data_IF_235960095479
#
_entry.id   IF_235960095479
#
_cell.length_a   1.000
_cell.length_b   1.000
_cell.length_c   1.000
_cell.angle_alpha   90.00
_cell.angle_beta   90.00
_cell.angle_gamma   90.00
#
_symmetry.space_group_name_H-M   'P 1'
#
loop_
_entity.id
_entity.type
_entity.pdbx_description
1 polymer ?
#
# COMPACT_ATOMS: atom_id res chain seq x y z
N UNK A 1 -9.11 -20.65 -17.14
CA UNK A 1 -9.15 -19.95 -15.78
C UNK A 1 -7.54 -19.97 -14.97
N UNK A 2 -7.23 -19.22 -14.28
CA UNK A 2 -6.07 -19.66 -13.34
C UNK A 2 -6.54 -20.39 -12.38
N UNK A 3 -6.56 -21.58 -12.15
CA UNK A 3 -6.65 -22.39 -10.92
C UNK A 3 -6.37 -21.64 -9.78
N UNK A 4 -7.13 -21.49 -8.89
CA UNK A 4 -6.72 -20.78 -7.37
C UNK A 4 -5.06 -21.77 -7.02
N UNK A 5 -4.83 -21.12 -6.12
CA UNK A 5 -3.29 -21.35 -5.49
C UNK A 5 -3.73 -22.02 -4.47
N UNK A 6 -3.52 -23.43 -3.88
CA UNK A 6 -3.79 -23.90 -2.72
C UNK A 6 -3.70 -23.34 -1.78
N UNK A 7 -4.87 -23.32 -0.73
CA UNK A 7 -4.72 -22.99 0.32
C UNK A 7 -5.69 -21.82 0.74
N UNK A 8 -6.09 -21.19 -0.34
CA UNK A 8 -6.80 -19.44 -0.45
C UNK A 8 -8.28 -19.65 -0.13
N UNK A 9 -8.64 -18.91 0.20
CA UNK A 9 -10.50 -18.94 -0.16
C UNK A 9 -10.54 -18.37 -1.27
N UNK A 10 -12.02 -18.52 -1.49
CA UNK A 10 -12.54 -18.24 -2.99
C UNK A 10 -13.19 -16.92 -2.40
N UNK A 11 -12.74 -16.02 -3.05
CA UNK A 11 -13.71 -14.55 -3.13
C UNK A 11 -14.64 -14.50 -3.31
N UNK A 12 -14.99 -15.03 -4.25
CA UNK A 12 -16.69 -14.86 -4.76
C UNK A 12 -17.56 -15.52 -3.71
N UNK A 13 -16.98 -16.23 -2.82
CA UNK A 13 -17.49 -16.67 -1.23
C UNK A 13 -17.70 -15.62 -0.16
N UNK A 14 -16.65 -14.40 -0.66
CA UNK A 14 -16.67 -13.32 0.82
C UNK A 14 -17.61 -12.21 0.83
N UNK A 15 -18.01 -11.35 1.75
CA UNK A 15 -18.43 -10.34 1.43
C UNK A 15 -17.82 -9.51 0.47
N UNK A 16 -18.06 -8.56 -0.22
CA UNK A 16 -17.88 -7.82 -0.98
C UNK A 16 -19.01 -6.75 -1.22
N UNK A 17 -18.38 -5.29 -0.70
CA UNK A 17 -18.70 -4.03 -1.02
C UNK A 17 -18.00 -3.09 -2.02
N UNK A 18 -18.89 -2.59 -2.75
CA UNK A 18 -18.57 -1.42 -3.84
C UNK A 18 -18.83 -0.03 -3.54
N UNK A 19 -18.47 0.66 -3.58
CA UNK A 19 -18.59 2.51 -3.43
C UNK A 19 -17.70 3.17 -4.28
N UNK A 20 -18.46 4.10 -5.19
CA UNK A 20 -18.60 4.97 -5.94
C UNK A 20 -17.72 5.84 -5.45
N UNK A 21 -16.48 6.33 -5.71
CA UNK A 21 -15.49 7.55 -4.99
C UNK A 21 -15.68 8.53 -5.79
N UNK A 22 -15.84 9.83 -5.17
CA UNK A 22 -15.52 11.01 -5.83
C UNK A 22 -13.73 10.89 -6.31
N UNK A 23 -13.91 11.51 -8.05
CA UNK A 23 -12.76 11.42 -8.72
C UNK A 23 -12.78 12.81 -9.08
N UNK A 24 -12.37 13.72 -8.76
CA UNK A 24 -12.42 15.46 -8.78
C UNK A 24 -11.07 14.82 -10.20
N UNK A 25 -11.12 15.85 -11.08
CA UNK A 25 -9.98 16.14 -11.97
C UNK A 25 -8.64 16.95 -11.49
N UNK A 26 -7.61 16.11 -11.86
CA UNK A 26 -6.38 16.21 -11.20
C UNK A 26 -6.10 17.84 -10.97
N UNK A 27 -6.34 18.53 -11.74
CA UNK A 27 -6.31 19.97 -11.41
C UNK A 27 -6.72 20.27 -9.63
N UNK A 28 -8.15 20.11 -9.47
CA UNK A 28 -9.04 20.11 -8.39
C UNK A 28 -7.99 19.60 -7.41
N UNK A 29 -7.43 18.59 -7.26
CA UNK A 29 -6.34 17.69 -6.31
C UNK A 29 -5.25 18.66 -6.29
N UNK A 30 -4.61 19.00 -7.39
CA UNK A 30 -3.61 20.38 -7.32
C UNK A 30 -4.16 21.08 -6.08
N UNK A 31 -5.05 21.74 -6.84
CA UNK A 31 -5.78 23.18 -5.78
C UNK A 31 -5.66 22.51 -4.13
N UNK A 32 -5.92 21.18 -4.16
CA UNK A 32 -6.54 21.29 -2.44
C UNK A 32 -4.87 20.83 -1.82
N UNK A 33 -4.16 20.22 -2.72
CA UNK A 33 -2.75 19.87 -1.81
C UNK A 33 -1.80 20.72 -1.70
N UNK A 34 -1.71 21.59 -2.80
CA UNK A 34 -0.40 22.59 -2.96
C UNK A 34 -0.64 23.61 -1.74
N UNK A 35 -1.56 24.17 -1.14
CA UNK A 35 -1.60 25.06 0.02
C UNK A 35 -0.91 24.39 1.17
N UNK A 36 -1.72 22.99 1.65
CA UNK A 36 -1.71 22.42 2.61
C UNK A 36 0.09 21.72 2.76
N UNK A 37 0.12 21.34 1.63
CA UNK A 37 1.58 20.27 1.76
C UNK A 37 2.78 21.60 1.72
N UNK A 38 2.25 23.02 1.60
CA UNK A 38 3.46 24.00 1.46
C UNK A 38 3.61 24.13 3.05
N UNK A 39 2.62 24.33 3.79
CA UNK A 39 2.58 24.65 5.34
C UNK A 39 3.35 23.54 5.71
N UNK A 40 3.64 22.10 5.32
CA UNK A 40 4.27 21.13 6.34
C UNK A 40 5.93 20.58 5.51
N UNK A 41 5.97 21.55 3.77
CA UNK A 41 7.45 21.08 3.61
C UNK A 41 8.03 22.74 2.89
N UNK A 42 9.62 22.58 2.88
CA UNK A 42 9.62 24.15 2.51
C UNK A 42 9.31 23.78 0.54
N UNK A 43 10.05 23.24 0.05
CA UNK A 43 9.71 22.92 -1.29
C UNK A 43 8.45 22.17 -1.90
N UNK A 44 7.22 22.58 -2.27
CA UNK A 44 6.10 21.87 -2.70
C UNK A 44 5.99 22.32 -4.34
N UNK A 45 6.05 20.65 -5.45
CA UNK A 45 5.64 20.86 -6.37
C UNK A 45 4.12 19.85 -6.39
N UNK A 46 3.38 20.56 -6.95
CA UNK A 46 1.83 19.89 -7.04
C UNK A 46 1.07 19.71 -8.71
N UNK A 47 1.39 18.91 -9.67
CA UNK A 47 1.28 18.88 -10.78
C UNK A 47 0.37 17.90 -11.92
N UNK A 48 -0.19 18.29 -12.64
CA UNK A 48 -0.72 16.76 -14.02
C UNK A 48 0.25 16.59 -15.00
N UNK A 49 0.78 15.63 -14.58
CA UNK A 49 1.99 15.05 -15.53
C UNK A 49 1.56 14.11 -16.38
N UNK A 50 1.97 13.83 -17.31
CA UNK A 50 2.14 12.29 -18.10
C UNK A 50 2.72 11.69 -17.32
N UNK A 51 2.41 10.08 -17.19
CA UNK A 51 3.16 9.05 -16.26
C UNK A 51 4.50 8.51 -16.74
N UNK A 52 4.95 8.79 -16.21
CA UNK A 52 6.89 8.24 -16.39
C UNK A 52 6.40 6.73 -16.76
N UNK A 53 7.54 6.00 -17.36
CA UNK A 53 7.37 4.60 -17.22
C UNK A 53 8.22 3.98 -16.52
N UNK A 54 7.29 3.87 -15.22
CA UNK A 54 7.66 3.28 -14.31
C UNK A 54 7.70 1.54 -13.88
N UNK A 55 8.05 0.82 -15.41
CA UNK A 55 8.74 -0.25 -15.54
C UNK A 55 10.52 0.59 -15.25
N UNK A 56 11.04 1.54 -15.15
CA UNK A 56 11.97 1.80 -15.82
C UNK A 56 12.85 1.75 -14.20
N UNK A 57 13.83 2.23 -14.18
CA UNK A 57 14.78 2.37 -12.85
C UNK A 57 14.31 4.31 -12.39
N UNK A 58 13.81 4.32 -11.53
CA UNK A 58 14.16 3.90 -9.54
C UNK A 58 12.76 2.41 -9.84
N UNK A 59 11.78 2.69 -10.09
CA UNK A 59 10.83 2.17 -9.90
C UNK A 59 9.98 0.41 -9.93
N UNK A 60 11.18 0.12 -11.45
CA UNK A 60 10.47 -1.35 -11.47
C UNK A 60 9.65 -1.92 -11.38
N UNK A 61 8.34 -0.82 -11.88
CA UNK A 61 7.02 -1.77 -11.63
C UNK A 61 6.63 -2.94 -12.60
N UNK A 62 5.46 -3.55 -12.05
CA UNK A 62 5.43 -4.70 -13.32
C UNK A 62 4.81 -3.90 -14.48
N UNK A 63 4.30 -2.74 -14.93
CA UNK A 63 3.65 -2.33 -15.50
C UNK A 63 4.12 -0.31 -15.92
N UNK A 64 4.00 0.08 -16.82
CA UNK A 64 4.25 1.42 -17.11
C UNK A 64 3.30 2.46 -16.96
N UNK A 65 2.25 2.05 -15.92
CA UNK A 65 1.42 3.51 -15.25
C UNK A 65 0.58 3.30 -15.10
N UNK A 66 -0.50 3.78 -14.44
CA UNK A 66 -1.53 3.62 -13.25
C UNK A 66 -2.69 4.23 -13.84
N UNK A 67 -2.96 4.34 -15.19
CA UNK A 67 -4.28 4.62 -15.88
C UNK A 67 -5.20 3.28 -16.17
N UNK A 68 -6.49 3.67 -16.15
CA UNK A 68 -7.44 2.50 -16.42
C UNK A 68 -8.36 1.78 -15.40
N UNK A 69 -9.30 1.95 -15.57
CA UNK A 69 -10.13 1.15 -14.47
C UNK A 69 -9.61 1.12 -13.12
N UNK A 70 -9.53 2.64 -12.61
CA UNK A 70 -8.28 2.79 -11.22
C UNK A 70 -9.36 2.80 -10.03
N UNK A 71 -8.99 1.99 -9.50
CA UNK A 71 -9.88 0.98 -8.05
C UNK A 71 -9.09 1.23 -6.98
N UNK A 72 -9.43 1.05 -5.46
CA UNK A 72 -8.76 1.34 -4.54
C UNK A 72 -9.53 0.36 -3.83
N UNK A 73 -8.60 -1.18 -3.44
CA UNK A 73 -9.25 -1.96 -2.70
C UNK A 73 -8.61 -2.26 -1.56
N UNK A 74 -9.52 -2.48 -0.37
CA UNK A 74 -9.50 -2.88 0.93
C UNK A 74 -9.45 -4.53 1.18
N UNK A 75 -8.41 -5.18 1.40
CA UNK A 75 -8.83 -6.59 1.82
C UNK A 75 -8.53 -6.94 3.10
N UNK A 76 -9.43 -8.04 3.95
CA UNK A 76 -9.41 -8.10 5.08
C UNK A 76 -9.32 -7.12 6.30
N UNK A 77 -8.35 -7.28 7.32
CA UNK A 77 -8.57 -6.49 7.88
C UNK A 77 -7.23 -6.75 9.38
N UNK A 78 -6.85 -5.77 10.28
CA UNK A 78 -5.70 -5.71 11.16
C UNK A 78 -6.62 -7.06 12.14
N UNK A 79 -7.96 -7.10 12.37
CA UNK A 79 -8.95 -8.18 13.28
C UNK A 79 -8.52 -9.74 12.73
N UNK A 80 -8.02 -9.85 11.60
CA UNK A 80 -7.34 -11.20 11.15
C UNK A 80 -6.12 -11.64 11.50
N UNK A 81 -5.27 -10.70 12.04
CA UNK A 81 -4.15 -11.10 12.68
C UNK A 81 -4.16 -10.62 14.27
N UNK A 82 -4.99 -9.91 14.61
CA UNK A 82 -4.81 -9.68 16.18
C UNK A 82 -6.26 -10.08 16.37
N UNK A 83 -6.63 -10.37 17.84
CA UNK A 83 -5.06 -10.83 18.90
C UNK A 83 -4.67 -12.14 18.90
N UNK A 84 -5.07 -12.88 18.09
CA UNK A 84 -4.52 -14.17 17.72
C UNK A 84 -4.46 -14.07 16.05
N UNK A 85 -3.71 -14.69 15.62
CA UNK A 85 -3.63 -14.84 13.96
C UNK A 85 -4.85 -16.01 13.26
N UNK A 86 -5.46 -15.53 12.38
CA UNK A 86 -6.67 -16.58 11.88
C UNK A 86 -5.79 -17.09 10.23
N UNK A 87 -5.10 -17.76 10.33
CA UNK A 87 -4.15 -18.48 9.36
C UNK A 87 -5.11 -18.66 7.94
N UNK A 88 -6.67 -19.26 8.01
CA UNK A 88 -7.63 -19.31 7.14
C UNK A 88 -7.71 -17.86 6.03
N UNK A 89 -6.88 -16.92 6.43
CA UNK A 89 -7.23 -15.75 5.95
C UNK A 89 -6.06 -15.50 4.96
N UNK A 90 -6.62 -16.57 3.52
CA UNK A 90 -5.24 -16.36 2.45
C UNK A 90 -6.23 -16.13 1.03
N UNK A 91 -5.58 -15.25 0.58
CA UNK A 91 -5.93 -14.84 -0.39
C UNK A 91 -4.92 -14.82 -1.78
N UNK A 92 -5.59 -14.67 -2.86
CA UNK A 92 -4.82 -14.48 -4.13
C UNK A 92 -5.48 -13.29 -5.32
N UNK A 93 -4.55 -12.88 -5.58
CA UNK A 93 -4.22 -11.46 -6.70
C UNK A 93 -4.85 -11.54 -8.20
N UNK A 94 -4.98 -13.02 -8.68
CA UNK A 94 -5.91 -13.88 -9.71
C UNK A 94 -7.45 -13.49 -9.19
N UNK A 95 -7.78 -13.28 -7.91
CA UNK A 95 -8.77 -13.30 -7.22
C UNK A 95 -9.49 -11.46 -7.41
N UNK A 96 -8.46 -11.16 -7.09
CA UNK A 96 -8.89 -9.43 -7.18
C UNK A 96 -8.98 -9.10 -8.73
N UNK A 97 -8.30 -9.45 -9.59
CA UNK A 97 -8.58 -9.55 -10.74
C UNK A 97 -10.21 -9.89 -11.52
N UNK A 98 -10.41 -10.84 -10.71
CA UNK A 98 -12.15 -11.41 -10.87
C UNK A 98 -12.92 -10.42 -10.11
N UNK A 99 -12.56 -10.01 -9.12
CA UNK A 99 -13.60 -9.04 -8.31
C UNK A 99 -13.32 -7.56 -9.24
N UNK A 100 -12.10 -6.61 -9.59
CA UNK A 100 -12.21 -5.64 -10.40
C UNK A 100 -13.27 -6.07 -11.59
N UNK A 101 -12.53 -6.71 -12.61
CA UNK A 101 -12.91 -7.30 -13.53
C UNK A 101 -12.25 -6.37 -14.65
N UNK A 102 -11.11 -5.85 -14.55
CA UNK A 102 -10.31 -5.62 -14.99
C UNK A 102 -9.02 -6.49 -15.99
N UNK A 103 -9.04 -6.30 -17.13
CA UNK A 103 -7.89 -7.14 -18.05
C UNK A 103 -6.86 -6.28 -18.84
N UNK A 104 -5.77 -6.19 -18.76
CA UNK A 104 -4.86 -6.49 -17.75
C UNK A 104 -5.14 -5.96 -15.96
N UNK A 105 -5.10 -6.45 -15.22
CA UNK A 105 -5.18 -5.88 -14.19
C UNK A 105 -3.82 -5.46 -13.40
N UNK A 106 -3.50 -4.31 -12.94
CA UNK A 106 -2.03 -3.95 -12.49
C UNK A 106 -2.50 -3.29 -11.44
N UNK A 107 -1.90 -4.13 -10.23
CA UNK A 107 -2.11 -3.87 -8.67
C UNK A 107 -0.62 -3.38 -7.74
N UNK A 108 -0.61 -2.58 -6.83
CA UNK A 108 0.69 -1.86 -6.60
C UNK A 108 -0.06 -1.90 -5.06
N UNK A 109 0.60 -2.37 -4.30
CA UNK A 109 0.28 -1.76 -2.52
C UNK A 109 0.81 -2.71 -1.63
N UNK A 110 -0.02 -2.59 -0.36
CA UNK A 110 0.92 -3.06 1.38
C UNK A 110 -0.13 -3.97 1.83
N UNK A 111 0.60 -4.95 2.36
CA UNK A 111 -0.36 -6.32 3.16
C UNK A 111 0.50 -6.77 4.11
N UNK A 112 -0.45 -8.14 4.24
CA UNK A 112 0.74 -9.24 4.86
C UNK A 112 0.73 -10.06 4.27
N UNK A 113 2.24 -10.87 3.82
CA UNK A 113 2.40 -11.93 2.79
C UNK A 113 2.49 -13.46 2.89
N UNK A 114 2.47 -14.11 1.56
CA UNK A 114 2.12 -15.42 1.49
C UNK A 114 2.73 -16.27 2.65
N UNK A 115 2.37 -16.14 3.98
CA UNK A 115 3.37 -16.82 4.89
C UNK A 115 3.68 -18.88 4.44
N UNK A 116 2.78 -19.23 3.59
CA UNK A 116 2.75 -20.63 3.79
C UNK A 116 3.69 -20.78 2.75
N UNK A 117 4.09 -19.71 2.05
CA UNK A 117 5.39 -20.05 1.15
C UNK A 117 6.82 -19.29 1.92
N UNK A 118 6.59 -18.06 2.26
CA UNK A 118 7.69 -17.69 3.34
C UNK A 118 8.20 -18.50 4.60
N UNK A 119 7.15 -19.32 5.49
CA UNK A 119 6.98 -19.84 6.22
C UNK A 119 6.93 -19.36 7.43
N UNK A 120 7.15 -17.71 7.34
CA UNK A 120 6.43 -17.11 8.62
C UNK A 120 5.81 -15.84 7.90
N UNK A 121 5.24 -15.16 9.07
CA UNK A 121 5.08 -13.95 8.70
C UNK A 121 5.75 -12.61 8.04
N UNK A 122 5.26 -11.58 7.15
CA UNK A 122 6.42 -10.86 6.83
C UNK A 122 5.49 -9.68 5.75
N UNK A 123 5.73 -8.69 6.04
CA UNK A 123 5.47 -7.13 5.00
C UNK A 123 5.55 -7.81 3.39
N UNK A 124 4.33 -7.41 2.69
CA UNK A 124 3.93 -7.41 1.29
C UNK A 124 4.40 -6.34 0.16
N UNK A 125 5.41 -6.43 -0.22
CA UNK A 125 5.26 -4.78 -0.99
C UNK A 125 4.75 -5.58 -3.03
N UNK A 126 3.05 -5.13 -2.72
CA UNK A 126 2.54 -5.91 -3.99
C UNK A 126 2.60 -4.94 -5.10
N UNK A 127 3.23 -6.10 -6.52
CA UNK A 127 3.99 -5.09 -7.49
C UNK A 127 3.35 -5.97 -8.79
N UNK A 128 2.21 -6.09 -8.95
CA UNK A 128 1.64 -7.74 -10.39
C UNK A 128 0.67 -6.83 -11.13
N UNK A 129 1.34 -7.42 -12.20
CA UNK A 129 0.17 -7.48 -13.27
C UNK A 129 -0.15 -8.69 -13.71
N UNK A 130 -1.58 -8.92 -13.93
CA UNK A 130 -1.98 -10.03 -14.54
C UNK A 130 -3.22 -9.91 -15.61
N UNK A 131 -2.38 -10.64 -16.66
CA UNK A 131 -3.66 -10.87 -17.54
C UNK A 131 -4.55 -11.96 -17.80
N UNK A 132 -5.16 -12.19 -19.07
CA UNK A 132 -5.48 -13.47 -18.99
C UNK A 132 -4.57 -14.91 -19.38
N UNK A 133 -3.40 -14.25 -19.85
CA UNK A 133 -2.14 -15.57 -20.34
C UNK A 133 -1.19 -15.25 -19.69
N UNK A 134 -1.22 -14.18 -18.83
CA UNK A 134 0.48 -13.59 -18.26
C UNK A 134 0.28 -13.11 -16.69
N UNK A 135 1.58 -13.14 -16.18
CA UNK A 135 1.70 -12.75 -14.73
C UNK A 135 2.79 -12.29 -14.89
N UNK A 136 2.88 -10.71 -14.34
CA UNK A 136 4.30 -10.07 -14.41
C UNK A 136 4.21 -10.14 -12.49
N UNK A 137 5.48 -10.15 -11.85
CA UNK A 137 4.83 -10.47 -10.76
C UNK A 137 6.43 -9.80 -10.27
N UNK A 138 6.77 -8.57 -9.46
CA UNK A 138 7.75 -8.03 -9.34
C UNK A 138 7.70 -7.72 -7.39
N UNK A 139 6.46 -8.68 -7.10
CA UNK A 139 6.81 -8.26 -5.47
C UNK A 139 7.65 -8.57 -4.57
N UNK A 140 7.73 -7.86 -3.34
CA UNK A 140 8.48 -7.83 -2.20
C UNK A 140 8.08 -8.37 -1.40
N UNK A 141 8.78 -9.37 -0.67
CA UNK A 141 8.49 -9.44 0.94
C UNK A 141 9.66 -9.11 1.89
N UNK A 142 9.34 -8.36 3.46
CA UNK A 142 10.39 -8.14 4.20
C UNK A 142 9.80 -8.77 6.08
N UNK A 143 10.94 -9.29 6.05
CA UNK A 143 10.70 -10.67 7.51
C UNK A 143 11.35 -10.46 8.33
N UNK A 144 11.27 -10.41 9.77
CA UNK A 144 12.74 -10.70 10.39
C UNK A 144 13.27 -11.68 10.35
N UNK A 145 14.63 -11.61 10.19
CA UNK A 145 15.72 -13.09 10.71
C UNK A 145 15.46 -14.05 12.10
N UNK A 146 15.04 -15.09 11.47
CA UNK A 146 14.74 -16.17 12.45
C UNK A 146 15.50 -16.48 13.47
N UNK A 147 17.20 -15.97 12.68
CA UNK A 147 18.14 -16.66 13.85
C UNK A 147 18.83 -15.29 14.64
N UNK A 148 18.84 -14.04 13.93
CA UNK A 148 19.49 -13.30 14.57
C UNK A 148 18.14 -12.44 15.63
N UNK A 149 16.80 -12.41 15.06
CA UNK A 149 15.45 -11.64 15.54
C UNK A 149 15.72 -10.16 15.80
N UNK A 150 16.75 -9.69 14.91
CA UNK A 150 17.06 -8.10 14.86
C UNK A 150 17.35 -7.84 13.40
N UNK A 151 17.61 -8.66 12.37
CA UNK A 151 17.75 -8.08 11.28
C UNK A 151 16.63 -8.30 10.28
N UNK A 152 16.54 -7.20 9.08
CA UNK A 152 15.39 -7.68 8.04
C UNK A 152 16.20 -8.59 6.99
N UNK A 153 15.08 -9.73 6.52
CA UNK A 153 15.67 -10.34 5.14
C UNK A 153 14.83 -9.59 4.54
N UNK A 154 15.15 -9.55 2.94
CA UNK A 154 14.22 -9.07 1.79
C UNK A 154 14.56 -10.49 1.13
N UNK A 155 13.16 -10.74 0.60
CA UNK A 155 12.91 -11.75 -0.67
C UNK A 155 11.94 -11.24 -1.89
N UNK A 156 12.32 -11.31 -3.42
CA UNK A 156 11.36 -11.05 -4.13
C UNK A 156 10.59 -12.47 -4.37
N UNK A 157 9.09 -12.35 -4.47
CA UNK A 157 8.44 -13.51 -4.88
C UNK A 157 8.48 -14.00 -6.01
N UNK A 158 8.55 -15.49 -6.16
CA UNK A 158 8.36 -16.06 -7.72
C UNK A 158 7.39 -15.84 -8.52
N UNK A 159 7.30 -15.68 -9.23
CA UNK A 159 6.36 -15.06 -10.91
C UNK A 159 5.05 -15.54 -10.57
N UNK A 160 4.68 -16.92 -9.83
CA UNK A 160 3.85 -17.49 -9.57
C UNK A 160 3.44 -16.97 -8.68
N UNK A 161 3.91 -16.50 -7.51
CA UNK A 161 3.18 -16.52 -5.69
C UNK A 161 2.35 -15.22 -5.88
N UNK A 162 1.35 -15.42 -5.98
CA UNK A 162 0.16 -14.24 -6.03
C UNK A 162 -0.47 -14.09 -4.91
N UNK A 163 -0.01 -14.93 -4.14
CA UNK A 163 -0.93 -14.86 -2.68
C UNK A 163 -0.83 -13.62 -1.56
N UNK A 164 -1.40 -13.42 -1.07
CA UNK A 164 -1.20 -12.55 0.22
C UNK A 164 -2.50 -12.73 1.62
N UNK A 165 -2.02 -12.27 2.58
CA UNK A 165 -2.64 -13.08 3.83
C UNK A 165 -3.45 -11.72 4.46
N UNK A 166 -4.28 -12.12 5.55
CA UNK A 166 -4.98 -11.30 6.30
C UNK A 166 -5.64 -10.02 6.09
N UNK A 167 -4.65 -8.75 5.72
CA UNK A 167 -5.09 -7.92 5.14
C UNK A 167 -3.97 -7.77 3.89
N UNK A 168 -5.14 -6.31 3.17
CA UNK A 168 -3.76 -5.82 2.03
C UNK A 168 -4.93 -4.50 1.32
N UNK A 169 -4.01 -3.36 0.77
CA UNK A 169 -4.46 -2.35 0.53
C UNK A 169 -3.75 -2.24 -0.88
N UNK A 170 -4.87 -2.03 -1.63
CA UNK A 170 -4.12 -1.96 -2.78
C UNK A 170 -4.62 -0.58 -4.00
N UNK A 171 -4.13 -0.28 -4.57
CA UNK A 171 -4.50 0.74 -6.21
C UNK A 171 -4.19 -0.47 -7.43
N UNK A 172 -5.40 -0.68 -7.89
CA UNK A 172 -5.53 -1.76 -9.28
C UNK A 172 -5.75 -0.37 -10.58
N UNK A 173 -5.60 -0.73 -11.27
CA UNK A 173 -5.56 -0.45 -12.60
C UNK A 173 -5.29 -1.07 -13.85
N UNK A 174 -5.51 -0.64 -15.43
CA UNK A 174 -4.88 -1.39 -16.30
C UNK A 174 -3.47 -1.43 -16.07
N UNK A 175 -3.04 -0.35 -16.09
CA UNK A 175 -1.31 -0.23 -15.79
C UNK A 175 -0.73 0.46 -17.21
N UNK A 176 -1.81 1.27 -18.16
CA UNK A 176 -1.61 2.09 -19.08
C UNK A 176 -0.66 2.91 -18.48
N UNK A 177 -0.18 3.75 -19.40
CA UNK A 177 0.47 5.35 -19.39
C UNK A 177 -1.04 6.20 -19.89
N UNK A 178 -0.89 7.42 -19.14
CA UNK A 178 -1.70 8.56 -19.35
C UNK A 178 -1.44 9.60 -18.30
N UNK A 179 -1.95 10.60 -18.13
CA UNK A 179 -2.07 11.77 -17.08
C UNK A 179 -2.31 11.15 -16.21
N UNK A 180 -1.67 11.78 -14.26
CA UNK A 180 -1.17 11.41 -13.51
C UNK A 180 -1.05 12.60 -12.20
N UNK A 181 -0.90 12.47 -10.92
CA UNK A 181 -0.74 13.43 -10.19
C UNK A 181 0.99 13.64 -9.62
N UNK A 182 1.85 14.17 -10.21
CA UNK A 182 3.27 14.59 -9.56
C UNK A 182 3.49 15.51 -8.46
N UNK A 183 3.50 14.67 -6.86
CA UNK A 183 3.81 15.37 -6.64
C UNK A 183 5.10 15.09 -5.57
N UNK A 184 6.43 16.57 -5.43
CA UNK A 184 7.40 16.55 -4.83
C UNK A 184 7.39 17.57 -3.84
N UNK A 185 7.82 17.15 -2.68
CA UNK A 185 7.93 17.86 -1.41
C UNK A 185 9.15 17.28 -1.19
N UNK A 186 10.32 18.74 -0.47
CA UNK A 186 11.39 18.55 0.02
C UNK A 186 11.21 19.39 1.55
N UNK A 187 12.18 18.76 2.12
CA UNK A 187 12.50 19.62 3.63
C UNK A 187 11.18 19.53 4.76
N UNK A 188 10.77 18.62 5.25
CA UNK A 188 9.70 19.03 5.80
C UNK A 188 10.01 19.69 7.27
N UNK A 189 9.28 20.50 7.34
CA UNK A 189 9.21 21.40 8.56
C UNK A 189 7.95 21.26 9.12
N UNK A 190 6.80 20.58 8.92
CA UNK A 190 5.57 20.46 10.11
C UNK A 190 6.11 18.93 10.52
N UNK A 191 4.62 18.85 11.21
CA UNK A 191 4.32 17.98 12.24
C UNK A 191 4.37 16.11 11.08
N UNK A 192 3.49 16.48 10.02
CA UNK A 192 2.93 15.13 9.27
C UNK A 192 3.79 14.74 8.27
N UNK A 193 3.86 13.47 8.19
CA UNK A 193 4.42 12.35 7.34
C UNK A 193 4.07 13.16 6.33
N UNK A 194 4.73 12.58 5.12
CA UNK A 194 3.89 12.67 3.33
C UNK A 194 2.90 12.30 3.50
N UNK A 195 2.44 10.85 3.45
CA UNK A 195 1.27 10.12 2.98
C UNK A 195 0.08 10.89 3.79
N UNK A 196 0.15 10.93 5.26
CA UNK A 196 -0.32 11.79 6.23
C UNK A 196 -0.91 13.28 6.10
N UNK A 197 -0.06 13.90 5.38
CA UNK A 197 -0.22 15.14 4.75
C UNK A 197 -0.94 15.23 3.25
N UNK A 198 -0.64 14.56 3.04
CA UNK A 198 -1.72 14.30 1.35
C UNK A 198 -2.95 13.71 1.83
N UNK A 199 -3.15 12.82 2.52
CA UNK A 199 -4.57 12.66 2.84
C UNK A 199 -5.43 13.71 3.54
N UNK A 200 -4.88 14.13 4.65
CA UNK A 200 -5.40 15.23 5.43
C UNK A 200 -5.57 16.73 4.51
N UNK A 201 -4.85 16.98 3.61
CA UNK A 201 -4.96 17.80 2.85
C UNK A 201 -6.71 17.75 1.88
N UNK A 202 -6.54 16.16 1.33
CA UNK A 202 -7.89 15.96 0.28
C UNK A 202 -8.77 15.60 1.56
N UNK A 203 -8.90 15.35 2.72
CA UNK A 203 -10.12 15.38 3.97
C UNK A 203 -10.20 16.31 4.26
N UNK A 204 -9.68 17.80 4.42
CA UNK A 204 -10.55 18.86 4.65
C UNK A 204 -11.01 19.50 2.95
N UNK A 205 -10.47 19.70 2.11
CA UNK A 205 -10.80 19.89 1.03
C UNK A 205 -12.36 19.34 0.65
N UNK A 206 -12.11 18.08 0.46
CA UNK A 206 -13.48 17.40 0.02
C UNK A 206 -14.32 16.90 1.13
N UNK A 207 -13.94 16.79 2.64
CA UNK A 207 -14.83 16.30 3.21
C UNK A 207 -14.98 15.44 4.02
N UNK A 208 -16.42 14.72 3.93
CA UNK A 208 -17.39 13.62 4.16
C UNK A 208 -17.41 12.57 2.14
N UNK A 209 -16.93 13.80 1.05
CA UNK A 209 -16.86 12.83 -0.34
C UNK A 209 -15.34 12.35 -0.04
N UNK A 210 -15.15 10.93 -0.38
CA UNK A 210 -13.72 10.15 -0.55
C UNK A 210 -13.37 10.35 -1.64
N UNK A 211 -12.38 10.52 -1.46
CA UNK A 211 -11.08 10.51 -2.73
C UNK A 211 -9.97 9.45 -2.67
N UNK A 212 -9.69 8.69 -3.32
CA UNK A 212 -9.00 7.68 -3.56
C UNK A 212 -7.95 8.17 -4.33
N UNK A 213 -6.35 8.03 -3.63
CA UNK A 213 -5.55 8.34 -4.29
C UNK A 213 -4.63 6.93 -4.27
N UNK A 214 -3.79 6.50 -5.06
CA UNK A 214 -3.00 5.41 -5.28
C UNK A 214 -1.48 5.59 -6.22
N UNK A 215 -0.56 4.93 -6.11
CA UNK A 215 0.34 4.72 -7.29
C UNK A 215 1.87 4.18 -6.65
N UNK A 216 3.01 5.28 -6.42
CA UNK A 216 4.35 4.87 -6.57
C UNK A 216 4.47 6.37 -5.42
N UNK A 217 5.23 6.41 -4.48
CA UNK A 217 6.40 7.56 -3.87
C UNK A 217 8.21 6.57 -4.32
N UNK A 218 8.69 7.58 -4.87
CA UNK A 218 10.06 7.88 -4.42
C UNK A 218 10.41 8.51 -3.35
N UNK A 219 11.31 7.91 -2.65
CA UNK A 219 12.03 8.53 -1.35
C UNK A 219 13.71 8.79 -1.38
N UNK A 220 13.75 9.79 -1.45
CA UNK A 220 15.26 10.30 -1.56
C UNK A 220 15.94 10.95 -0.92
N UNK A 221 17.24 10.82 -0.52
CA UNK A 221 17.85 11.62 0.76
C UNK A 221 17.57 11.15 2.50
N UNK A 222 18.79 10.91 3.53
CA UNK A 222 17.44 10.74 4.23
C UNK A 222 17.49 9.39 4.83
N UNK A 223 16.74 8.78 6.23
CA UNK A 223 16.55 8.08 6.69
C UNK A 223 14.74 7.81 6.77
N UNK A 224 14.04 7.10 6.84
CA UNK A 224 12.66 6.82 7.05
C UNK A 224 12.48 5.09 8.18
N UNK A 225 11.86 5.68 9.40
CA UNK A 225 11.36 4.54 9.96
C UNK A 225 10.05 3.76 9.10
N UNK A 226 10.47 2.47 9.36
CA UNK A 226 9.33 1.24 9.03
C UNK A 226 9.39 0.19 10.25
N UNK A 227 8.32 -0.18 10.19
CA UNK A 227 8.16 -1.91 10.71
C UNK A 227 8.16 -2.84 10.01
N UNK A 228 8.73 -3.55 10.67
CA UNK A 228 8.60 -4.93 9.89
C UNK A 228 7.70 -6.30 10.92
N UNK A 229 6.72 -6.81 11.16
CA UNK A 229 5.82 -7.76 11.76
C UNK A 229 6.90 -9.18 11.81
N UNK A 230 6.96 -9.25 13.26
CA UNK A 230 7.45 -10.49 13.80
C UNK A 230 6.72 -11.42 13.39
N UNK A 231 7.56 -13.31 13.50
CA UNK A 231 6.47 -13.72 13.04
C UNK A 231 5.23 -14.38 14.13
N UNK A 232 4.08 -14.61 13.65
CA UNK A 232 2.82 -15.34 14.78
C UNK A 232 3.17 -14.74 16.26
N UNK A 233 2.60 -14.04 16.89
CA UNK A 233 2.44 -14.17 18.14
C UNK A 233 1.95 -15.28 18.59
N UNK A 234 2.24 -16.13 19.39
CA UNK A 234 1.60 -16.76 20.30
C UNK A 234 0.57 -16.67 21.63
N UNK A 235 0.75 -15.32 22.03
CA UNK A 235 -0.60 -14.81 22.86
C UNK A 235 -0.70 -13.61 22.93
N UNK A 236 -2.00 -13.45 23.00
CA UNK A 236 -3.13 -12.33 22.60
C UNK A 236 -2.66 -11.22 22.83
N UNK A 237 -2.66 -10.27 21.44
CA UNK A 237 -2.01 -8.76 21.39
C UNK A 237 -3.61 -8.07 21.33
N UNK A 238 -3.58 -7.39 22.78
CA UNK A 238 -4.75 -6.90 22.62
C UNK A 238 -5.05 -5.22 22.72
N UNK A 239 -3.82 -4.76 22.55
CA UNK A 239 -3.40 -3.13 22.82
C UNK A 239 -2.22 -2.67 21.55
N UNK A 240 -2.36 -1.38 21.07
CA UNK A 240 -1.47 -0.81 20.65
C UNK A 240 -0.24 -0.79 21.18
N UNK A 241 0.13 -0.94 22.46
CA UNK A 241 1.31 -0.99 23.07
C UNK A 241 1.85 -2.12 22.89
N UNK A 242 1.18 -2.74 23.30
CA UNK A 242 1.21 -4.78 22.93
C UNK A 242 1.71 -4.79 21.50
N UNK A 243 1.05 -3.82 20.70
CA UNK A 243 1.45 -4.33 19.18
C UNK A 243 2.85 -3.74 18.68
N UNK A 244 3.04 -2.50 19.40
CA UNK A 244 4.23 -2.03 19.07
C UNK A 244 5.42 -2.71 19.87
N UNK A 245 5.46 -3.45 20.92
CA UNK A 245 6.64 -3.97 21.52
C UNK A 245 6.57 -5.44 20.63
N UNK A 246 5.36 -6.25 20.19
CA UNK A 246 5.60 -7.05 19.11
C UNK A 246 6.24 -6.58 17.92
N UNK A 247 5.95 -5.27 16.88
CA UNK A 247 6.68 -5.08 15.73
C UNK A 247 8.36 -4.97 15.92
N UNK A 248 8.49 -5.00 15.07
CA UNK A 248 9.94 -4.53 15.00
C UNK A 248 10.89 -3.46 13.76
N UNK A 249 10.90 -1.99 14.51
CA UNK A 249 11.03 -0.89 13.83
C UNK A 249 12.92 -0.86 13.56
N UNK A 250 12.54 -0.58 12.22
CA UNK A 250 13.90 0.40 11.75
C UNK A 250 14.05 1.42 11.43
N UNK A 251 15.26 2.07 11.32
CA UNK A 251 15.48 3.15 10.18
C UNK A 251 16.58 2.72 9.09
N UNK A 252 15.53 3.11 7.88
CA UNK A 252 16.36 2.36 6.64
C UNK A 252 16.93 3.46 5.66
N UNK A 253 17.38 3.10 5.16
CA UNK A 253 18.61 4.33 4.16
C UNK A 253 17.76 4.42 2.56
N UNK A 254 17.83 5.56 2.21
CA UNK A 254 17.33 6.10 0.69
C UNK A 254 17.87 5.56 -0.02
N UNK A 255 17.69 5.65 -1.28
CA UNK A 255 16.87 5.60 -2.09
C UNK A 255 15.34 4.17 -1.82
N UNK A 256 14.37 4.52 -1.40
CA UNK A 256 13.27 3.73 -1.32
C UNK A 256 12.04 4.20 -2.34
N UNK A 257 11.79 2.75 -2.40
CA UNK A 257 10.27 2.77 -3.43
C UNK A 257 9.06 2.62 -2.59
N UNK A 258 8.24 3.37 -2.80
CA UNK A 258 6.78 3.09 -1.76
C UNK A 258 5.41 2.76 -2.50
N UNK A 259 4.87 1.63 -2.06
CA UNK A 259 3.83 1.11 -2.91
C UNK A 259 2.92 1.46 -2.25
N UNK A 260 1.11 1.74 -2.79
CA UNK A 260 0.37 1.81 -1.58
C UNK A 260 -0.92 2.71 -2.29
N UNK A 261 -2.06 3.14 -1.10
CA UNK A 261 -3.12 4.03 -1.08
C UNK A 261 -3.20 4.64 -0.51
N UNK A 262 -4.14 6.00 -0.31
CA UNK A 262 -4.94 6.33 0.73
C UNK A 262 -6.17 6.74 0.32
N UNK A 263 -6.95 7.02 1.37
CA UNK A 263 -8.42 7.23 1.27
C UNK A 263 -8.93 8.60 1.97
N UNK A 264 -9.10 9.70 1.14
CA UNK A 264 -9.18 11.08 2.28
C UNK A 264 -10.23 10.69 3.76
N UNK A 265 -11.49 9.78 3.45
CA UNK A 265 -12.52 9.80 4.44
C UNK A 265 -13.02 7.89 4.76
N UNK A 266 -13.14 7.49 5.20
CA UNK A 266 -13.72 6.22 5.63
C UNK A 266 -15.55 6.62 5.06
N UNK A 267 -16.29 5.99 4.13
CA UNK A 267 -17.47 5.77 4.11
C UNK A 267 -18.29 4.62 4.82
N UNK A 268 -17.63 4.45 5.91
CA UNK A 268 -18.34 3.56 6.90
C UNK A 268 -17.99 1.61 6.89
N UNK A 269 -16.72 1.55 6.36
CA UNK A 269 -16.26 0.12 5.79
C UNK A 269 -15.19 -0.37 6.37
N UNK A 270 -15.05 0.41 7.75
CA UNK A 270 -14.02 0.00 8.58
C UNK A 270 -12.67 -0.11 7.84
N UNK A 271 -12.43 0.76 7.06
CA UNK A 271 -11.07 0.66 6.31
C UNK A 271 -9.61 1.29 7.08
N UNK A 272 -8.80 0.42 6.50
CA UNK A 272 -7.64 1.46 6.66
C UNK A 272 -7.01 2.27 5.89
N UNK A 273 -6.89 3.51 6.54
CA UNK A 273 -7.54 4.90 5.51
C UNK A 273 -6.03 5.05 4.97
N UNK A 274 -4.87 4.74 5.03
CA UNK A 274 -3.92 5.09 4.06
C UNK A 274 -2.68 3.68 4.29
N UNK A 275 -2.06 3.26 3.69
CA UNK A 275 -0.95 2.06 3.26
C UNK A 275 -0.41 2.06 2.23
N UNK A 276 1.06 2.62 3.00
CA UNK A 276 2.19 1.96 1.75
C UNK A 276 3.44 1.22 2.70
N UNK A 277 4.05 0.38 1.64
CA UNK A 277 5.05 -0.76 2.03
C UNK A 277 6.14 -0.17 0.65
N UNK A 278 7.30 -0.01 1.47
CA UNK A 278 8.55 0.26 0.96
C UNK A 278 9.34 -0.99 0.55
N UNK A 279 10.16 -0.94 -0.47
CA UNK A 279 11.18 -1.98 -0.99
C UNK A 279 12.66 -1.00 -1.68
N UNK A 280 14.02 -1.54 -1.66
CA UNK A 280 14.58 -0.99 -2.40
C UNK A 280 15.60 -2.11 -2.98
N UNK A 281 16.40 -1.28 -4.22
CA UNK A 281 17.44 -2.02 -4.64
C UNK A 281 18.50 -2.64 -3.25
N UNK A 282 18.59 -2.14 -2.22
CA UNK A 282 19.97 -2.31 -1.21
C UNK A 282 19.28 -3.00 -0.02
N UNK A 283 18.26 -3.91 -0.41
CA UNK A 283 17.67 -5.32 0.68
C UNK A 283 16.87 -4.74 1.55
N UNK A 284 16.36 -3.17 2.16
CA UNK A 284 15.72 -2.25 2.93
C UNK A 284 14.37 -2.09 2.73
N UNK A 285 13.27 -2.22 3.65
CA UNK A 285 11.95 -1.89 3.06
C UNK A 285 11.24 -1.94 4.40
N UNK A 286 9.71 -1.86 4.17
CA UNK A 286 8.83 -2.74 5.09
C UNK A 286 7.56 -1.24 5.14
N UNK A 287 6.86 -1.35 6.02
CA UNK A 287 5.69 -0.76 6.02
C UNK A 287 6.38 0.66 7.06
N UNK A 288 5.80 1.48 6.05
CA UNK A 288 6.26 3.01 6.09
C UNK A 288 5.64 3.62 7.23
N UNK A 289 6.28 4.20 8.09
CA UNK A 289 5.89 5.57 9.41
C UNK A 289 6.11 6.91 8.73
N UNK A 290 7.36 7.23 8.85
CA UNK A 290 7.42 8.86 8.54
C UNK A 290 9.54 8.69 8.21
N UNK A 291 9.88 9.91 8.06
CA UNK A 291 10.76 10.23 7.65
C UNK A 291 11.91 10.50 9.40
N UNK A 292 12.78 10.17 9.19
CA UNK A 292 13.79 10.79 10.53
C UNK A 292 14.56 11.88 10.06
N UNK A 293 14.68 12.09 8.71
CA UNK A 293 15.83 13.33 8.85
C UNK A 293 14.92 13.95 7.73
N UNK A 294 14.14 14.71 8.58
CA UNK A 294 13.04 15.66 7.90
C UNK A 294 13.54 16.95 7.24
N UNK A 295 14.98 17.52 7.62
CA UNK A 295 15.60 18.75 6.75
C UNK A 295 16.06 18.05 5.51
N UNK A 296 16.65 16.62 5.13
CA UNK A 296 17.24 16.31 4.00
C UNK A 296 16.02 15.54 2.72
N UNK A 297 15.08 15.29 3.49
CA UNK A 297 14.23 14.25 2.83
C UNK A 297 14.08 14.95 1.55
N UNK A 298 13.47 13.97 0.49
CA UNK A 298 12.42 14.54 -0.76
C UNK A 298 11.99 12.86 -1.17
N UNK A 299 10.50 13.84 -1.17
CA UNK A 299 9.79 12.85 -1.64
C UNK A 299 9.16 13.10 -3.28
N UNK A 300 9.11 12.68 -4.02
CA UNK A 300 8.79 12.49 -5.18
C UNK A 300 7.68 11.08 -5.61
N UNK A 301 6.13 11.38 -5.49
CA UNK A 301 5.07 10.80 -5.68
C UNK A 301 4.67 10.60 -7.55
N UNK A 302 3.93 9.48 -7.68
CA UNK A 302 3.10 9.41 -8.76
C UNK A 302 1.41 9.11 -8.88
N UNK A 303 0.62 9.47 -8.62
CA UNK A 303 -0.20 9.11 -7.57
C UNK A 303 -1.36 8.83 -8.42
N UNK A 304 -2.51 8.22 -9.19
CA UNK A 304 -3.66 8.70 -9.59
C UNK A 304 -5.32 8.05 -8.74
N UNK A 305 -6.49 9.11 -9.54
CA UNK A 305 -7.30 9.27 -8.43
C UNK A 305 -7.80 8.04 -8.71
N UNK A 306 -8.45 7.09 -8.09
CA UNK A 306 -9.59 6.46 -7.59
C UNK A 306 -10.62 6.52 -8.04
N UNK A 307 -11.61 5.48 -8.91
CA UNK A 307 -13.05 5.74 -9.19
C UNK A 307 -14.07 4.83 -7.94
N UNK A 308 -13.57 3.93 -7.72
CA UNK A 308 -14.00 3.34 -6.97
C UNK A 308 -13.56 2.50 -5.82
N UNK A 309 -13.84 2.12 -4.90
CA UNK A 309 -13.65 1.12 -3.68
C UNK A 309 -14.39 0.04 -3.58
N UNK A 310 -13.18 -0.97 -3.52
CA UNK A 310 -14.06 -2.14 -3.17
C UNK A 310 -13.33 -2.62 -1.46
N UNK A 311 -13.92 -2.72 -0.87
CA UNK A 311 -13.95 -3.90 0.28
C UNK A 311 -14.23 -5.31 0.47
N UNK A 312 -13.49 -5.92 0.72
CA UNK A 312 -13.12 -8.05 0.38
C UNK A 312 -13.08 -8.40 2.05
N UNK A 313 -13.98 -9.71 1.93
CA UNK A 313 -13.90 -10.06 3.51
C UNK A 313 -13.80 -8.77 5.16
N UNK A 314 -14.49 -7.83 4.89
CA UNK A 314 -14.56 -6.95 6.51
C UNK A 314 -15.26 -8.36 7.26
N UNK A 315 -14.29 -7.42 8.48
CA UNK A 315 -14.94 -8.58 9.43
C UNK A 315 -16.01 -8.16 10.20
N UNK A 316 -16.50 -9.06 11.29
CA UNK A 316 -18.05 -8.94 11.83
C UNK A 316 -17.86 -7.78 13.19
N UNK A 317 -16.04 -7.73 13.44
CA UNK A 317 -16.06 -7.65 14.64
C UNK A 317 -14.36 -6.53 14.13
N UNK A 318 -14.65 -5.08 14.40
CA UNK A 318 -13.31 -4.43 13.79
C UNK A 318 -12.48 -4.45 14.69
N UNK A 319 -11.42 -4.68 14.94
CA UNK A 319 -10.55 -3.34 16.32
C UNK A 319 -10.53 -2.22 15.71
N UNK A 320 -9.92 -1.55 17.12
CA UNK A 320 -9.62 -0.07 17.16
C UNK A 320 -8.34 0.55 16.51
N UNK A 321 -7.39 -0.60 16.78
CA UNK A 321 -5.69 -0.21 16.50
C UNK A 321 -5.06 -1.08 15.65
N UNK A 322 -4.01 -0.65 15.44
CA UNK A 322 -3.05 -1.34 13.97
C UNK A 322 -3.73 -0.98 12.78
N UNK A 323 -3.96 0.47 12.49
CA UNK A 323 -5.03 0.99 11.59
C UNK A 323 -4.04 2.09 11.06
N UNK A 324 -2.61 2.26 11.55
CA UNK A 324 -1.80 3.47 11.27
C UNK A 324 -1.16 3.45 9.89
#
# INVERSE_FOLDING_TARGET
MAECLPGTLDMNGLPITRVQLTAPPLSRIVEALLPELSNNFETVIVEAVPCPDLTQSPFNLAAEGLSGDETVIDVGSPSYLLPLVDRNKLYDMGDLKRVTGSDPMFAVGAGAGPWPHIGVNCEFVGNVQISCNHVNNSSHVYRVDRQTTEDQVHENLPRNETRFALLANFYTCNGFGGEVLRIVCESRKGPLDFVTSVRQALAKRFGTDPVGLGGVILIENGTVNVHVMRDFSKTPINTESELNKWLKFYNVTTPLVGLGYLVSSDPNLDLRPQHFHLFSQHGLGGHYHYDTEPATIKYTAYLNVAKTLIRVDQPEQAISFGKD
#
